data_IF_230223672006
#
_entry.id   IF_230223672006
#
_cell.length_a   1.000
_cell.length_b   1.000
_cell.length_c   1.000
_cell.angle_alpha   90.00
_cell.angle_beta   90.00
_cell.angle_gamma   90.00
#
_symmetry.space_group_name_H-M   'P 1'
#
loop_
_entity.id
_entity.type
_entity.pdbx_description
1 polymer ?
#
# COMPACT_ATOMS: atom_id res chain seq x y z
N UNK A 1 -14.05 10.17 -2.91
CA UNK A 1 -12.76 9.76 -3.78
C UNK A 1 -14.05 9.07 -5.65
N UNK A 2 -13.37 9.06 -6.52
CA UNK A 2 -14.47 8.45 -7.53
C UNK A 2 -14.70 7.82 -7.59
N UNK A 3 -13.99 6.43 -7.14
CA UNK A 3 -14.50 5.32 -7.51
C UNK A 3 -15.39 4.94 -6.36
N UNK A 4 -15.88 5.82 -5.16
CA UNK A 4 -17.12 5.55 -4.43
C UNK A 4 -18.21 6.36 -4.79
N UNK A 5 -18.15 7.58 -5.83
CA UNK A 5 -19.33 7.61 -6.45
C UNK A 5 -19.62 7.01 -7.41
N UNK A 6 -18.78 6.54 -7.79
CA UNK A 6 -19.02 5.29 -9.69
C UNK A 6 -19.69 3.65 -8.46
N UNK A 7 -19.57 3.77 -6.85
CA UNK A 7 -19.93 2.59 -6.30
C UNK A 7 -19.38 1.59 -6.65
N UNK A 8 -18.25 1.98 -7.03
CA UNK A 8 -17.28 0.39 -6.84
C UNK A 8 -16.41 0.35 -5.71
N UNK A 9 -17.02 -0.29 -4.65
CA UNK A 9 -17.04 -0.36 -3.53
C UNK A 9 -15.44 -1.82 -3.45
N UNK A 10 -15.51 -2.43 -4.24
CA UNK A 10 -14.61 -3.53 -4.68
C UNK A 10 -13.23 -2.71 -5.03
N UNK A 11 -13.23 -1.78 -5.58
CA UNK A 11 -12.32 -1.02 -6.10
C UNK A 11 -11.21 0.26 -5.18
N UNK A 12 -12.91 0.44 -4.21
CA UNK A 12 -12.54 1.46 -3.16
C UNK A 12 -11.41 0.76 -1.94
N UNK A 13 -11.74 -0.90 -1.74
CA UNK A 13 -11.31 -1.35 -0.59
C UNK A 13 -9.56 -1.90 -1.01
N UNK A 14 -9.80 -2.16 -2.26
CA UNK A 14 -8.48 -2.86 -3.13
C UNK A 14 -7.22 -1.93 -3.04
N UNK A 15 -8.05 -0.37 -3.53
CA UNK A 15 -6.98 0.79 -3.79
C UNK A 15 -6.57 0.77 -1.91
N UNK A 16 -7.75 1.12 -1.23
CA UNK A 16 -7.13 1.29 0.58
C UNK A 16 -6.47 0.39 1.18
N UNK A 17 -6.34 -1.21 0.97
CA UNK A 17 -5.35 -2.37 1.25
C UNK A 17 -4.14 -1.45 0.35
N UNK A 18 -3.88 -1.49 -0.67
CA UNK A 18 -2.70 -1.40 -1.05
C UNK A 18 -2.18 -0.03 -0.42
N UNK A 19 -2.58 1.29 -0.29
CA UNK A 19 -2.42 2.06 0.21
C UNK A 19 -2.09 2.49 1.76
N UNK A 20 -2.55 1.27 2.37
CA UNK A 20 -2.64 0.83 3.54
C UNK A 20 -1.63 -0.38 4.43
N UNK A 21 -0.79 -0.85 3.58
CA UNK A 21 -0.11 -2.64 3.40
C UNK A 21 1.14 -2.47 2.52
N UNK A 22 0.86 -1.16 1.75
CA UNK A 22 2.43 -1.40 0.27
C UNK A 22 2.43 -2.73 0.09
N UNK A 23 1.34 -3.48 -0.15
CA UNK A 23 1.16 -4.98 -0.94
C UNK A 23 1.65 -4.34 -2.66
N UNK A 24 1.81 -5.64 -3.15
CA UNK A 24 2.13 -5.10 -4.65
C UNK A 24 0.86 -5.80 -5.40
N UNK A 25 0.80 -5.54 -6.40
CA UNK A 25 -1.08 -5.58 -7.26
C UNK A 25 -1.08 -7.09 -6.86
N UNK A 26 0.17 -7.81 -7.61
CA UNK A 26 0.24 -8.93 -7.26
C UNK A 26 0.08 -10.10 -6.13
N UNK A 27 0.03 -9.26 -5.32
CA UNK A 27 0.18 -9.96 -3.87
C UNK A 27 -1.79 -9.54 -3.02
N UNK A 28 -2.42 -8.98 -3.66
CA UNK A 28 -3.69 -8.50 -3.12
C UNK A 28 -4.52 -9.85 -3.17
N UNK A 29 -3.55 -11.33 -3.82
CA UNK A 29 -4.71 -12.71 -3.85
C UNK A 29 -4.33 -13.03 -1.86
N UNK A 30 -3.24 -12.15 -1.52
CA UNK A 30 -3.04 -12.85 0.14
C UNK A 30 -4.22 -12.27 0.71
N UNK A 31 -5.11 -11.25 0.65
CA UNK A 31 -6.05 -10.49 1.26
C UNK A 31 -7.23 -11.48 1.30
N UNK A 32 -7.58 -11.96 2.22
CA UNK A 32 -7.98 -13.30 2.47
C UNK A 32 -9.36 -12.70 3.62
N UNK A 33 -10.35 -13.18 3.45
CA UNK A 33 -11.23 -13.15 4.82
C UNK A 33 -10.95 -13.54 5.89
N UNK A 34 -9.83 -14.43 6.17
CA UNK A 34 -8.99 -15.33 7.28
C UNK A 34 -7.75 -13.87 7.72
N UNK A 35 -7.03 -13.58 6.50
CA UNK A 35 -6.27 -12.32 6.70
C UNK A 35 -6.63 -11.30 7.45
N UNK A 36 -7.81 -10.84 6.77
CA UNK A 36 -8.57 -9.79 7.65
C UNK A 36 -9.52 -9.83 8.94
N UNK A 37 -9.37 -11.41 9.03
CA UNK A 37 -9.80 -11.75 10.74
C UNK A 37 -8.70 -11.84 11.62
N UNK A 38 -7.54 -12.07 11.16
CA UNK A 38 -6.46 -12.23 11.76
C UNK A 38 -5.53 -10.92 12.02
N UNK A 39 -5.93 -9.87 10.93
CA UNK A 39 -5.22 -8.66 10.57
C UNK A 39 -3.64 -8.93 10.14
N UNK A 40 -3.76 -9.64 9.98
CA UNK A 40 -1.98 -10.32 9.14
C UNK A 40 -2.33 -11.51 8.06
N UNK A 41 -1.10 -11.40 7.56
CA UNK A 41 -0.65 -12.49 6.27
C UNK A 41 0.62 -12.91 6.05
N UNK A 42 1.06 -13.98 5.78
CA UNK A 42 2.53 -14.26 5.34
C UNK A 42 2.18 -14.39 3.79
N UNK A 43 3.24 -13.75 3.04
CA UNK A 43 3.57 -14.14 1.76
C UNK A 43 4.91 -14.63 1.68
N UNK A 44 5.50 -16.05 0.74
CA UNK A 44 6.43 -16.36 0.57
C UNK A 44 6.86 -16.35 -1.11
N UNK A 45 7.85 -15.30 -0.85
CA UNK A 45 8.48 -14.60 -2.47
C UNK A 45 9.67 -15.48 -2.54
N UNK A 46 10.13 -16.32 -3.55
CA UNK A 46 11.99 -16.76 -3.68
C UNK A 46 12.55 -16.92 -2.31
N UNK A 47 11.67 -17.86 -1.59
CA UNK A 47 12.18 -18.33 -0.47
C UNK A 47 12.37 -17.73 0.90
N UNK A 48 11.55 -16.59 0.37
CA UNK A 48 11.71 -15.58 1.53
C UNK A 48 10.25 -15.18 2.13
N UNK A 49 9.68 -15.57 3.53
CA UNK A 49 8.66 -14.64 4.27
C UNK A 49 8.61 -13.37 4.40
N UNK A 50 7.71 -13.07 4.31
CA UNK A 50 7.08 -11.37 4.58
C UNK A 50 5.77 -11.54 5.10
N UNK A 51 5.85 -11.23 6.46
CA UNK A 51 4.47 -10.60 7.01
C UNK A 51 3.78 -9.33 6.37
N UNK A 52 2.66 -9.40 5.83
CA UNK A 52 1.85 -8.14 6.07
C UNK A 52 1.04 -7.94 7.12
N UNK A 53 1.30 -6.46 7.54
CA UNK A 53 0.26 -6.11 8.67
C UNK A 53 -1.03 -5.45 8.12
N UNK A 54 -2.16 -5.48 8.28
CA UNK A 54 -3.46 -5.23 7.92
C UNK A 54 -4.19 -4.23 9.04
N UNK A 55 -4.10 -2.96 8.72
CA UNK A 55 -4.45 -2.27 10.31
C UNK A 55 -5.60 -1.84 10.35
N UNK A 56 -6.08 -2.22 11.70
CA UNK A 56 -7.93 -2.71 12.24
C UNK A 56 -9.29 -1.95 11.45
N UNK A 57 -8.86 -0.56 11.48
CA UNK A 57 -9.64 -0.36 10.68
C UNK A 57 -10.07 -0.88 9.00
N UNK A 58 -8.87 -1.26 8.32
CA UNK A 58 -9.31 -1.75 7.06
C UNK A 58 -9.80 -3.41 7.76
N UNK A 59 -9.14 -4.13 8.43
CA UNK A 59 -9.83 -5.62 8.49
C UNK A 59 -11.40 -5.21 8.86
N UNK A 60 -11.96 -4.39 9.70
CA UNK A 60 -13.33 -4.27 9.63
C UNK A 60 -14.12 -3.65 8.46
N UNK A 61 -13.14 -2.85 7.38
CA UNK A 61 -14.09 -2.68 6.16
C UNK A 61 -13.86 -4.24 5.30
N UNK A 62 -12.68 -4.92 5.07
CA UNK A 62 -12.86 -6.11 4.50
C UNK A 62 -13.66 -6.91 4.71
N UNK A 63 -13.80 -7.38 6.32
CA UNK A 63 -15.05 -7.92 7.10
C UNK A 63 -16.45 -7.90 6.53
N UNK A 64 -16.76 -6.61 6.75
CA UNK A 64 -17.68 -5.96 6.37
C UNK A 64 -18.60 -6.48 4.70
N UNK A 65 -17.52 -5.77 3.72
CA UNK A 65 -17.44 -6.61 2.57
C UNK A 65 -17.78 -8.21 2.59
N UNK A 66 -16.39 -8.71 2.91
CA UNK A 66 -17.25 -10.16 3.01
C UNK A 66 -18.53 -10.59 3.18
N UNK A 67 -18.69 -10.33 4.46
CA UNK A 67 -20.12 -10.56 4.62
C UNK A 67 -21.33 -10.16 3.88
N UNK A 68 -20.86 -8.79 3.27
CA UNK A 68 -22.34 -8.48 2.01
C UNK A 68 -21.90 -8.83 0.95
N UNK A 69 -21.16 -9.48 0.26
CA UNK A 69 -20.65 -10.40 -0.55
C UNK A 69 -21.00 -12.09 -0.78
N UNK A 70 -21.11 -12.13 0.67
CA UNK A 70 -21.34 -13.88 0.65
C UNK A 70 -19.28 -14.38 0.62
N UNK A 71 -18.70 -14.20 0.96
CA UNK A 71 -17.85 -14.74 0.95
C UNK A 71 -17.29 -15.16 1.86
N UNK A 72 -16.95 -16.54 2.25
CA UNK A 72 -17.42 -17.20 3.57
C UNK A 72 -15.60 -17.54 3.56
N UNK A 73 -14.55 -17.74 2.89
CA UNK A 73 -13.20 -18.16 2.89
C UNK A 73 -12.80 -17.68 1.55
N UNK A 74 -11.86 -17.55 2.05
CA UNK A 74 -10.33 -17.20 0.71
C UNK A 74 -10.42 -15.97 0.32
N UNK A 75 -10.10 -15.58 -0.82
CA UNK A 75 -9.37 -14.22 -1.84
C UNK A 75 -10.74 -13.19 -1.49
N UNK A 76 -10.57 -11.74 -1.32
CA UNK A 76 -11.60 -11.27 -1.10
C UNK A 76 -12.02 -10.73 -2.14
N UNK A 77 -10.66 -10.03 -3.40
CA UNK A 77 -11.26 -9.26 -4.58
C UNK A 77 -11.03 -10.34 -5.78
N UNK A 78 -12.45 -10.49 -5.85
CA UNK A 78 -12.91 -11.73 -7.47
C UNK A 78 -13.71 -10.74 -8.64
N UNK A 79 -13.70 -11.50 -9.78
CA UNK A 79 -14.10 -11.10 -10.71
C UNK A 79 -15.74 -11.50 -10.27
N UNK A 80 -16.70 -10.87 -11.24
CA UNK A 80 -18.50 -11.35 -11.29
C UNK A 80 -18.10 -13.07 -11.20
N UNK A 81 -17.30 -13.52 -11.89
CA UNK A 81 -17.40 -14.98 -12.04
C UNK A 81 -16.83 -15.90 -11.12
N UNK A 82 -15.81 -15.24 -9.91
CA UNK A 82 -15.33 -15.67 -9.05
C UNK A 82 -13.98 -16.15 -9.38
N UNK A 83 -13.36 -15.50 -10.65
CA UNK A 83 -11.89 -15.37 -10.88
C UNK A 83 -11.44 -14.67 -10.09
N UNK A 84 -10.28 -14.55 -9.92
CA UNK A 84 -9.08 -13.91 -9.18
C UNK A 84 -8.89 -12.18 -10.28
N UNK A 85 -9.01 -11.39 -9.76
CA UNK A 85 -8.80 -10.25 -10.73
C UNK A 85 -7.15 -9.95 -10.68
N UNK A 86 -7.13 -10.32 -12.35
CA UNK A 86 -5.71 -9.87 -12.48
C UNK A 86 -4.88 -8.80 -12.57
N UNK A 87 -3.90 -8.09 -13.34
CA UNK A 87 -2.59 -7.16 -12.95
C UNK A 87 -3.58 -6.09 -14.14
N UNK A 88 -3.99 -6.09 -15.25
CA UNK A 88 -4.37 -5.34 -16.33
C UNK A 88 -6.05 -5.48 -15.80
N UNK A 89 -7.05 -6.46 -15.32
CA UNK A 89 -8.04 -5.87 -14.63
C UNK A 89 -8.32 -4.61 -13.78
N UNK A 90 -7.49 -4.93 -12.80
CA UNK A 90 -7.40 -4.08 -11.86
C UNK A 90 -6.84 -2.71 -12.10
N UNK A 91 -5.65 -2.13 -13.21
CA UNK A 91 -5.50 -1.02 -13.84
C UNK A 91 -6.61 -0.69 -14.91
N UNK A 92 -6.93 -1.65 -15.57
CA UNK A 92 -8.35 -0.84 -16.23
C UNK A 92 -8.75 -0.10 -15.48
N UNK A 93 -9.81 -0.96 -14.24
CA UNK A 93 -10.28 -0.13 -13.53
C UNK A 93 -10.05 0.83 -12.97
N UNK A 94 -8.52 1.18 -12.30
CA UNK A 94 -8.51 2.40 -11.92
C UNK A 94 -8.03 3.10 -13.37
N UNK A 95 -7.86 3.55 -13.93
CA UNK A 95 -7.58 3.74 -15.65
C UNK A 95 -9.26 4.48 -15.79
N UNK A 96 -9.97 4.03 -15.54
CA UNK A 96 -11.39 4.16 -16.06
C UNK A 96 -12.07 5.27 -15.52
N UNK A 97 -11.41 5.25 -13.66
CA UNK A 97 -11.84 6.56 -12.75
C UNK A 97 -11.08 7.82 -13.24
N UNK A 98 -9.97 7.96 -14.20
CA UNK A 98 -9.01 9.24 -14.46
C UNK A 98 -10.14 10.68 -14.49
N UNK A 99 -10.61 9.95 -15.41
CA UNK A 99 -11.15 11.67 -15.90
C UNK A 99 -12.24 11.82 -15.18
N UNK A 100 -13.44 10.85 -13.88
CA UNK A 100 -14.20 11.41 -12.72
C UNK A 100 -13.84 11.83 -11.87
N UNK A 101 -11.74 11.94 -11.82
CA UNK A 101 -11.32 12.41 -10.60
C UNK A 101 -10.54 13.46 -11.23
N UNK A 102 -10.33 14.06 -12.54
CA UNK A 102 -9.55 15.16 -13.10
C UNK A 102 -8.04 14.40 -12.73
N UNK A 103 -7.52 13.63 -13.32
CA UNK A 103 -5.71 13.07 -12.97
C UNK A 103 -5.99 12.49 -14.09
N UNK A 104 -4.47 12.49 -14.82
CA UNK A 104 -3.72 12.36 -15.85
C UNK A 104 -3.53 10.89 -15.57
N UNK A 105 -4.03 10.05 -16.92
CA UNK A 105 -4.53 8.69 -17.02
C UNK A 105 -2.78 7.92 -16.77
N UNK A 106 -1.90 8.50 -17.44
CA UNK A 106 -0.24 7.97 -17.66
C UNK A 106 -0.15 8.29 -16.11
N UNK A 107 -0.81 9.04 -15.16
CA UNK A 107 -0.17 9.19 -13.55
C UNK A 107 -0.95 8.09 -12.40
N UNK A 108 -1.89 7.37 -12.89
CA UNK A 108 -2.47 6.00 -12.44
C UNK A 108 -1.89 4.91 -12.63
N UNK A 109 -1.29 4.27 -11.91
CA UNK A 109 -0.74 2.80 -11.72
C UNK A 109 -0.82 2.43 -10.33
N UNK A 110 -1.48 0.99 -9.63
CA UNK A 110 -1.33 0.70 -8.85
C UNK A 110 -0.01 0.63 -7.63
N UNK A 111 1.59 1.00 -8.40
CA UNK A 111 2.56 0.82 -8.07
C UNK A 111 2.53 2.25 -7.40
N UNK A 112 1.73 3.08 -8.04
CA UNK A 112 1.44 4.97 -7.04
C UNK A 112 1.57 4.37 -5.74
N UNK A 113 0.30 3.66 -5.57
CA UNK A 113 -0.23 3.09 -4.22
C UNK A 113 0.63 2.91 -3.10
N UNK A 114 1.47 2.04 -3.76
CA UNK A 114 2.43 1.79 -2.98
C UNK A 114 3.83 2.65 -2.37
N UNK A 115 3.90 3.51 -3.62
CA UNK A 115 5.05 3.91 -3.55
C UNK A 115 4.34 5.74 -2.32
N UNK A 116 2.81 6.07 -2.48
CA UNK A 116 2.45 6.38 -1.50
C UNK A 116 2.52 6.13 0.72
N UNK A 117 2.01 4.72 -0.02
CA UNK A 117 2.39 4.48 1.58
C UNK A 117 4.02 4.00 1.92
N UNK A 118 5.15 3.59 1.21
CA UNK A 118 6.14 3.57 1.23
C UNK A 118 6.83 5.65 2.24
N UNK A 119 6.37 6.48 1.01
CA UNK A 119 6.59 7.70 1.85
C UNK A 119 5.88 8.27 2.86
N UNK A 120 4.82 7.97 3.43
CA UNK A 120 4.28 8.22 4.19
C UNK A 120 4.57 7.52 5.95
N UNK A 121 5.19 5.84 5.26
CA UNK A 121 6.03 5.10 6.37
C UNK A 121 7.05 5.79 6.67
N UNK A 122 7.61 5.83 5.92
CA UNK A 122 9.12 6.62 6.09
C UNK A 122 9.01 8.06 6.80
N UNK A 123 8.27 8.71 6.41
CA UNK A 123 7.73 9.98 6.65
C UNK A 123 7.21 10.10 8.53
N UNK A 124 6.67 8.98 8.39
CA UNK A 124 6.63 9.08 10.13
C UNK A 124 7.56 7.94 11.10
N UNK A 125 8.44 6.84 10.33
CA UNK A 125 9.04 6.27 11.14
C UNK A 125 10.55 6.99 11.06
N UNK A 126 10.75 7.00 9.97
CA UNK A 126 12.49 7.70 9.20
C UNK A 126 13.56 6.39 9.22
N UNK A 127 12.90 5.12 9.43
CA UNK A 127 13.37 3.87 9.32
C UNK A 127 13.15 3.09 7.80
N UNK A 128 14.21 3.31 7.27
CA UNK A 128 14.45 3.20 5.64
C UNK A 128 14.16 1.02 5.56
N UNK A 129 15.33 0.65 7.17
CA UNK A 129 15.24 -0.71 7.16
C UNK A 129 14.06 -1.58 7.58
N UNK A 130 13.40 -1.16 8.02
CA UNK A 130 11.92 -1.09 8.39
C UNK A 130 11.21 -1.32 7.63
N UNK A 131 10.94 -0.13 6.54
CA UNK A 131 10.28 0.19 5.20
C UNK A 131 10.63 -1.26 4.15
N UNK A 132 12.18 -1.15 4.01
CA UNK A 132 12.28 -2.43 3.24
C UNK A 132 11.84 -3.60 4.01
N UNK A 133 11.96 -3.77 4.42
CA UNK A 133 11.56 -5.13 5.08
C UNK A 133 9.99 -5.13 4.96
N UNK A 134 8.78 -4.73 5.43
CA UNK A 134 7.95 -4.30 5.09
C UNK A 134 7.18 -4.12 3.72
N UNK A 135 8.28 -3.75 2.79
CA UNK A 135 8.20 -3.55 1.19
C UNK A 135 8.36 -5.01 0.50
N UNK A 136 8.94 -6.05 1.42
CA UNK A 136 9.82 -7.24 0.97
C UNK A 136 10.76 -6.82 -0.19
N UNK A 137 11.38 -5.70 -0.06
CA UNK A 137 12.77 -5.50 -1.43
C UNK A 137 14.06 -6.19 -0.15
N UNK A 138 14.95 -6.78 -1.78
CA UNK A 138 15.77 -7.59 -1.07
C UNK A 138 17.29 -6.82 -1.00
N UNK A 139 16.82 -5.52 -1.33
CA UNK A 139 18.17 -4.39 -1.16
C UNK A 139 17.53 -3.17 -0.45
N UNK A 140 18.41 -2.37 0.01
CA UNK A 140 17.73 -1.20 0.88
C UNK A 140 18.02 -0.05 -0.47
N UNK A 141 19.40 -0.23 -1.24
CA UNK A 141 19.07 0.49 -2.34
C UNK A 141 17.87 0.74 -3.30
N UNK A 142 16.87 -0.57 -3.53
CA UNK A 142 15.70 -0.10 -3.74
C UNK A 142 14.50 0.63 -3.03
N UNK A 143 14.86 0.58 -1.92
CA UNK A 143 13.63 1.41 -0.61
C UNK A 143 14.22 2.84 -0.59
N UNK A 144 15.91 2.79 -1.34
CA UNK A 144 16.54 4.51 -1.42
C UNK A 144 15.33 5.52 -1.87
N UNK A 145 15.35 4.71 -3.40
CA UNK A 145 14.30 6.31 -4.28
C UNK A 145 12.76 6.79 -3.53
N UNK A 146 12.67 6.52 -2.49
CA UNK A 146 11.65 7.16 -1.25
C UNK A 146 12.02 8.13 -0.43
N UNK A 147 13.32 7.99 -0.42
CA UNK A 147 14.08 9.15 0.16
C UNK A 147 14.46 10.50 -0.77
N UNK A 148 13.55 11.15 -0.49
CA UNK A 148 13.26 12.75 -1.19
C UNK A 148 14.18 13.72 0.28
N UNK A 149 15.84 13.55 0.75
CA UNK A 149 16.26 14.22 1.46
C UNK A 149 16.77 15.27 0.33
N UNK A 150 16.49 16.71 0.31
CA UNK A 150 17.25 18.04 -0.21
C UNK A 150 18.46 18.04 0.94
N UNK A 151 19.46 18.70 0.16
CA UNK A 151 20.24 19.14 1.01
C UNK A 151 20.19 19.97 2.18
N UNK A 152 19.11 20.75 2.24
CA UNK A 152 18.29 21.54 3.42
C UNK A 152 17.71 20.99 4.32
N UNK A 153 17.48 19.88 3.96
CA UNK A 153 16.94 18.40 5.18
C UNK A 153 18.06 18.22 5.95
N UNK A 154 19.28 18.09 5.01
CA UNK A 154 20.30 16.92 6.26
C UNK A 154 21.08 18.82 6.83
N UNK A 155 21.04 19.79 6.65
CA UNK A 155 21.38 21.07 6.79
C UNK A 155 20.97 21.23 7.74
N UNK A 156 19.18 21.75 7.87
CA UNK A 156 18.80 21.46 9.80
C UNK A 156 18.67 20.59 10.51
N UNK A 157 18.78 19.21 10.30
CA UNK A 157 19.20 18.43 10.95
C UNK A 157 20.43 18.42 11.35
N UNK A 158 21.63 18.91 10.86
CA UNK A 158 23.04 19.03 11.65
C UNK A 158 22.83 20.34 12.17
N UNK A 159 21.95 21.08 12.15
CA UNK A 159 22.18 22.19 12.80
C UNK A 159 21.05 22.27 14.35
N UNK A 160 20.36 21.03 14.26
CA UNK A 160 19.87 20.32 15.26
C UNK A 160 21.15 19.51 16.71
N UNK A 161 22.13 18.97 15.96
CA UNK A 161 23.11 18.39 16.36
C UNK A 161 23.24 19.36 17.68
N UNK A 162 23.71 20.51 18.10
CA UNK A 162 23.67 20.85 18.88
C UNK A 162 25.72 21.16 18.99
N UNK A 163 26.42 20.50 17.93
CA UNK A 163 27.71 20.18 18.33
C UNK A 163 29.23 21.28 18.27
N UNK A 164 28.17 22.63 17.68
CA UNK A 164 29.15 23.61 18.01
C UNK A 164 28.69 24.16 19.18
N UNK A 165 29.81 24.65 19.87
CA UNK A 165 29.68 25.82 20.87
C UNK A 165 29.46 26.75 20.75
N UNK A 166 28.46 27.85 21.27
CA UNK A 166 27.93 29.10 20.91
C UNK A 166 29.20 29.83 21.79
N UNK A 167 30.04 30.77 20.76
CA UNK A 167 31.01 31.60 21.11
C UNK A 167 30.19 32.92 21.57
N UNK A 168 30.52 33.28 23.20
CA UNK A 168 29.94 34.30 23.38
C UNK A 168 30.80 35.57 23.00
#
# INVERSE_FOLDING_TARGET
>A
SAARRKGDEQLVLLMETICATGIRVSEVRYITREAAAKGRTQISLKGKLRTILIPGQLCRKLQKYARKKGIESGELFLTTGGRRLDRRQIWAKMKALCGAAGVASEKVFPHNLRHLFARCFYRASHDISALANMLGHSSIETTRIYLVSTEDVYAKKIARLGLVQQTK
#
